data_IF_617143409799
#
_entry.id   IF_617143409799
#
_cell.length_a   1.000
_cell.length_b   1.000
_cell.length_c   1.000
_cell.angle_alpha   90.00
_cell.angle_beta   90.00
_cell.angle_gamma   90.00
#
_symmetry.space_group_name_H-M   'P 1'
#
loop_
_entity.id
_entity.type
_entity.pdbx_description
1 polymer ?
#
# COMPACT_ATOMS: atom_id res chain seq x y z
N UNK A 1 40.55 -4.31 -21.92
CA UNK A 1 38.64 -4.29 -22.67
C UNK A 1 38.36 -4.06 -21.17
N UNK A 2 37.74 -3.22 -20.50
CA UNK A 2 36.93 -3.26 -19.02
C UNK A 2 35.34 -3.70 -19.44
N UNK A 3 35.02 -4.48 -18.49
CA UNK A 3 33.73 -4.83 -18.51
C UNK A 3 32.82 -3.71 -17.95
N UNK A 4 31.86 -3.31 -18.52
CA UNK A 4 30.78 -2.42 -17.71
C UNK A 4 29.61 -3.54 -17.49
N UNK A 5 29.93 -3.95 -16.24
CA UNK A 5 28.76 -4.30 -15.41
C UNK A 5 27.44 -3.53 -15.44
N UNK A 6 26.50 -3.42 -16.66
CA UNK A 6 25.36 -2.66 -16.37
C UNK A 6 24.32 -3.26 -14.94
N UNK A 7 24.25 -2.83 -13.97
CA UNK A 7 23.90 -2.66 -12.96
C UNK A 7 21.93 -2.11 -13.12
N UNK A 8 21.42 -2.96 -13.68
CA UNK A 8 20.01 -2.93 -13.58
C UNK A 8 19.55 -2.64 -11.96
N UNK A 9 19.44 -1.55 -11.32
CA UNK A 9 18.76 -1.45 -10.28
C UNK A 9 17.21 -1.55 -10.80
N UNK A 10 17.02 -2.89 -9.86
CA UNK A 10 15.45 -3.65 -9.91
C UNK A 10 14.86 -2.78 -9.16
N UNK A 11 14.31 -1.67 -8.92
CA UNK A 11 13.30 -1.33 -8.07
C UNK A 11 12.19 -1.86 -7.52
N UNK A 12 12.46 -2.75 -6.52
CA UNK A 12 11.23 -3.72 -6.13
C UNK A 12 10.53 -2.77 -5.22
N UNK A 13 9.03 -2.82 -6.03
CA UNK A 13 7.89 -2.75 -5.34
C UNK A 13 7.43 -3.81 -4.70
N UNK A 14 7.86 -3.96 -3.20
CA UNK A 14 7.50 -4.95 -2.19
C UNK A 14 5.95 -4.38 -1.68
N UNK A 15 5.23 -5.09 -2.42
CA UNK A 15 3.74 -5.14 -2.47
C UNK A 15 3.87 -6.05 -1.17
N UNK A 16 3.32 -4.70 -0.05
CA UNK A 16 3.32 -5.36 1.33
C UNK A 16 1.86 -6.32 1.42
N UNK A 17 2.01 -7.38 1.68
CA UNK A 17 1.34 -8.88 1.68
C UNK A 17 0.86 -9.08 3.46
N UNK A 18 -0.24 -7.80 4.12
CA UNK A 18 -0.62 -7.55 4.95
C UNK A 18 -1.23 -8.94 5.17
N UNK A 19 -0.91 -10.14 5.76
CA UNK A 19 -1.85 -11.19 6.08
C UNK A 19 -2.94 -10.94 7.21
N UNK A 20 -4.09 -10.43 6.82
CA UNK A 20 -5.37 -10.27 7.75
C UNK A 20 -5.76 -11.51 8.23
N UNK A 21 -5.47 -11.48 9.24
CA UNK A 21 -6.01 -12.67 10.39
C UNK A 21 -7.59 -12.60 10.42
N UNK A 22 -8.20 -13.26 9.48
CA UNK A 22 -9.80 -13.24 9.99
C UNK A 22 -10.07 -14.08 11.47
N UNK A 23 -10.47 -13.22 11.89
CA UNK A 23 -11.68 -14.51 13.18
C UNK A 23 -12.63 -14.71 12.33
N UNK A 24 -13.18 -15.82 12.57
CA UNK A 24 -14.04 -16.59 12.03
C UNK A 24 -15.49 -16.11 12.95
N UNK A 25 -16.44 -15.57 12.23
CA UNK A 25 -17.47 -15.68 12.72
C UNK A 25 -18.85 -14.90 11.71
N UNK A 26 -19.48 -15.51 11.35
CA UNK A 26 -20.82 -14.98 10.64
C UNK A 26 -21.20 -13.70 10.97
N UNK A 27 -20.64 -12.49 10.69
CA UNK A 27 -21.55 -11.48 10.91
C UNK A 27 -20.55 -10.19 9.79
N UNK A 28 -21.07 -9.44 8.70
CA UNK A 28 -20.48 -8.22 8.40
C UNK A 28 -20.24 -7.52 9.49
N UNK A 29 -18.84 -8.22 9.83
CA UNK A 29 -18.22 -6.98 10.94
C UNK A 29 -17.20 -5.80 10.56
N UNK A 30 -17.85 -4.96 11.14
CA UNK A 30 -16.44 -3.37 10.56
C UNK A 30 -15.62 -3.83 11.61
N UNK A 31 -13.93 -4.68 11.08
CA UNK A 31 -12.93 -4.32 12.06
C UNK A 31 -12.36 -2.78 12.09
N UNK A 32 -11.66 -2.81 13.16
CA UNK A 32 -11.44 -0.82 13.39
C UNK A 32 -10.00 -1.59 14.29
N UNK A 33 -8.86 -1.25 13.74
CA UNK A 33 -7.50 -1.89 13.94
C UNK A 33 -6.50 -0.77 14.17
N UNK A 34 -5.69 -0.70 14.49
CA UNK A 34 -4.40 -0.15 14.94
C UNK A 34 -3.42 -0.45 14.86
N UNK A 35 -2.56 -0.45 13.87
CA UNK A 35 -1.36 -1.34 13.31
C UNK A 35 -0.37 0.00 13.75
N UNK A 36 0.59 -0.51 14.56
CA UNK A 36 2.15 0.07 14.54
C UNK A 36 2.64 0.07 13.63
N UNK A 37 3.50 1.13 13.46
CA UNK A 37 4.88 0.57 12.07
C UNK A 37 5.68 0.95 12.77
N UNK A 38 6.69 0.42 12.71
CA UNK A 38 8.38 0.32 12.82
C UNK A 38 9.39 0.06 11.50
N UNK A 39 10.10 0.85 11.19
CA UNK A 39 11.02 0.56 10.34
C UNK A 39 10.23 0.18 8.49
N UNK A 40 9.26 0.98 8.63
CA UNK A 40 8.84 0.41 7.16
C UNK A 40 9.01 1.48 6.15
N UNK A 41 9.71 0.74 5.29
CA UNK A 41 10.36 1.32 3.92
C UNK A 41 9.44 2.24 3.09
N UNK A 42 9.93 3.42 2.82
CA UNK A 42 9.66 4.29 1.69
C UNK A 42 10.38 4.94 1.00
N UNK A 43 10.20 6.23 0.49
CA UNK A 43 11.02 6.90 -0.01
C UNK A 43 10.22 8.15 -0.43
N UNK A 44 10.93 9.53 -0.77
CA UNK A 44 10.25 10.79 -0.94
C UNK A 44 11.36 10.55 -2.97
N UNK A 45 10.28 10.45 -3.72
CA UNK A 45 10.73 10.02 -4.86
C UNK A 45 11.25 11.15 -5.67
N UNK A 46 10.88 12.64 -5.37
CA UNK A 46 11.07 13.68 -5.64
C UNK A 46 12.47 14.20 -5.44
N UNK A 47 12.95 13.68 -4.34
CA UNK A 47 14.86 13.90 -4.36
C UNK A 47 15.92 12.26 -4.11
N UNK A 48 14.90 11.53 -4.31
CA UNK A 48 15.76 10.04 -3.98
C UNK A 48 16.02 9.84 -2.53
N UNK A 49 15.61 10.21 -1.18
CA UNK A 49 15.41 9.91 -0.10
C UNK A 49 15.22 8.34 0.51
N UNK A 50 15.97 7.55 1.07
CA UNK A 50 15.17 6.63 1.44
C UNK A 50 14.85 6.59 3.30
N UNK A 51 13.29 6.38 3.56
CA UNK A 51 12.50 7.03 4.44
C UNK A 51 12.39 5.73 5.40
N UNK A 52 12.63 5.20 6.79
CA UNK A 52 12.55 4.35 7.36
C UNK A 52 10.71 4.95 8.59
N UNK A 53 10.08 4.68 8.15
CA UNK A 53 8.78 4.67 8.57
C UNK A 53 8.83 4.97 10.04
N UNK A 54 8.14 5.63 11.30
CA UNK A 54 7.54 4.99 12.56
C UNK A 54 6.41 5.65 12.89
N UNK A 55 5.17 5.14 13.07
CA UNK A 55 4.22 5.42 13.88
C UNK A 55 2.72 4.47 13.73
N UNK A 56 1.66 4.51 13.51
CA UNK A 56 0.42 4.15 13.54
C UNK A 56 -0.46 4.15 11.94
N UNK A 57 -0.66 2.79 11.81
CA UNK A 57 -1.71 2.95 10.98
C UNK A 57 -3.12 2.53 11.22
N UNK A 58 -4.47 3.23 10.94
CA UNK A 58 -5.73 2.73 11.53
C UNK A 58 -6.44 2.18 10.21
N UNK A 59 -6.54 0.89 10.04
CA UNK A 59 -7.33 0.30 9.33
C UNK A 59 -8.68 0.19 9.92
N UNK A 60 -9.54 0.70 9.14
CA UNK A 60 -10.74 -0.10 8.72
C UNK A 60 -11.17 -1.06 7.91
N UNK A 61 -12.24 -2.20 8.24
CA UNK A 61 -12.26 -2.80 7.41
C UNK A 61 -13.99 -3.45 7.35
N UNK A 62 -14.49 -3.54 6.43
CA UNK A 62 -16.16 -4.04 6.26
C UNK A 62 -16.14 -4.99 5.15
N UNK A 63 -16.28 -6.55 5.77
CA UNK A 63 -16.71 -7.24 4.82
C UNK A 63 -18.25 -8.39 5.25
N UNK A 64 -18.25 -9.33 4.37
CA UNK A 64 -19.27 -10.26 4.61
C UNK A 64 -18.41 -11.27 4.74
N UNK A 65 -17.86 -11.91 5.54
CA UNK A 65 -17.16 -13.17 5.79
C UNK A 65 -18.05 -14.38 6.45
N UNK A 66 -18.87 -15.28 4.98
CA UNK A 66 -19.54 -15.93 5.54
C UNK A 66 -18.84 -17.38 4.74
N UNK A 67 -18.70 -18.56 5.79
CA UNK A 67 -17.77 -19.51 5.61
C UNK A 67 -18.65 -20.20 4.24
N UNK A 68 -18.27 -20.71 3.03
CA UNK A 68 -19.14 -21.31 2.34
C UNK A 68 -19.99 -19.93 1.17
N UNK A 69 -19.61 -19.05 1.71
CA UNK A 69 -20.69 -18.24 0.86
C UNK A 69 -19.91 -17.91 -0.59
N UNK A 70 -20.97 -18.02 -1.69
CA UNK A 70 -21.10 -18.04 -3.07
C UNK A 70 -19.95 -16.68 -3.58
N UNK A 71 -20.17 -15.75 -2.88
CA UNK A 71 -18.98 -14.22 -2.97
C UNK A 71 -19.24 -14.18 -1.96
N UNK A 72 -17.93 -13.50 -1.77
CA UNK A 72 -17.04 -12.27 -0.71
C UNK A 72 -16.98 -11.10 -1.01
N UNK A 73 -17.49 -10.31 -0.18
CA UNK A 73 -17.27 -8.70 -0.26
C UNK A 73 -16.53 -7.95 0.89
N UNK A 74 -15.06 -7.41 0.40
CA UNK A 74 -14.05 -6.86 1.36
C UNK A 74 -14.12 -5.41 0.94
N UNK A 75 -14.14 -4.28 1.86
CA UNK A 75 -13.65 -2.97 2.31
C UNK A 75 -13.15 -2.52 2.77
N UNK A 76 -11.74 -1.81 2.76
CA UNK A 76 -10.81 -1.81 3.39
C UNK A 76 -10.25 -0.80 3.53
N UNK A 77 -10.06 0.26 4.17
CA UNK A 77 -9.99 1.67 4.17
C UNK A 77 -8.86 1.72 5.43
N UNK A 78 -7.54 2.34 4.65
CA UNK A 78 -5.98 2.71 5.92
C UNK A 78 -5.72 3.82 5.80
N UNK A 79 -5.43 4.72 6.83
CA UNK A 79 -5.60 5.73 6.98
C UNK A 79 -4.03 6.02 7.60
N UNK A 80 -2.76 6.89 7.69
CA UNK A 80 -1.86 6.70 8.45
C UNK A 80 -2.39 7.74 10.13
N UNK A 81 -1.62 8.01 11.19
CA UNK A 81 -2.17 8.15 12.28
C UNK A 81 -0.20 8.33 13.06
N UNK A 82 0.06 9.79 12.17
CA UNK A 82 1.39 10.76 12.77
C UNK A 82 2.62 9.08 12.23
N UNK A 83 2.63 8.90 11.12
CA UNK A 83 3.65 8.39 10.13
C UNK A 83 4.73 9.35 10.20
N UNK A 84 6.14 9.66 10.53
CA UNK A 84 7.11 9.80 10.60
C UNK A 84 8.36 9.57 10.18
N UNK A 85 9.17 10.21 9.54
CA UNK A 85 10.87 9.31 9.14
C UNK A 85 11.84 10.22 9.14
N UNK A 86 13.07 9.76 9.00
CA UNK A 86 14.41 10.17 8.22
C UNK A 86 14.88 10.28 7.14
N UNK A 87 15.02 11.28 6.28
CA UNK A 87 15.44 10.55 4.84
C UNK A 87 17.06 10.29 4.64
N UNK A 88 17.19 9.14 4.26
CA UNK A 88 19.11 8.87 3.96
C UNK A 88 19.09 8.80 2.30
N UNK A 89 19.93 9.99 2.05
CA UNK A 89 21.11 10.64 3.00
C UNK A 89 21.08 12.05 3.39
N UNK A 90 20.20 12.52 3.30
CA UNK A 90 19.76 14.12 3.28
C UNK A 90 19.86 14.52 4.95
N UNK A 91 18.91 13.59 5.84
CA UNK A 91 18.74 13.49 7.25
C UNK A 91 17.79 14.27 7.29
N UNK A 92 16.63 14.49 6.35
CA UNK A 92 15.90 15.53 6.65
C UNK A 92 14.29 14.91 7.35
N UNK A 93 14.13 15.33 8.01
CA UNK A 93 12.89 14.95 8.35
C UNK A 93 11.26 15.37 7.82
N UNK A 94 11.06 13.70 7.47
CA UNK A 94 9.46 13.80 6.81
C UNK A 94 8.48 13.31 7.64
N UNK A 95 7.40 14.06 7.52
CA UNK A 95 5.74 13.76 8.34
C UNK A 95 5.02 13.17 7.02
N UNK A 96 4.19 11.99 6.78
CA UNK A 96 3.99 11.18 5.67
C UNK A 96 2.71 10.84 6.34
N UNK A 97 1.60 10.98 5.29
CA UNK A 97 -0.28 10.74 5.41
C UNK A 97 -0.04 10.03 4.04
N UNK A 98 -0.49 8.87 4.69
CA UNK A 98 -0.77 7.46 3.93
C UNK A 98 -2.41 7.18 3.61
N UNK A 99 -3.15 7.28 2.72
CA UNK A 99 -4.81 7.01 2.49
C UNK A 99 -4.15 5.79 1.66
N UNK A 100 -5.31 4.93 1.83
CA UNK A 100 -5.73 3.84 1.01
C UNK A 100 -6.52 3.03 1.13
N UNK A 101 -7.51 2.70 -0.32
CA UNK A 101 -8.53 2.10 -0.05
C UNK A 101 -8.59 0.88 -0.68
N UNK A 102 -9.10 -0.43 -0.65
CA UNK A 102 -8.89 -1.74 -1.12
C UNK A 102 -10.48 -2.06 -1.14
N UNK A 103 -10.70 -2.30 -2.31
CA UNK A 103 -11.90 -3.50 -2.66
C UNK A 103 -11.28 -4.51 -3.35
N UNK A 104 -11.92 -5.84 -2.13
CA UNK A 104 -11.76 -6.74 -3.00
C UNK A 104 -13.47 -7.84 -2.75
N UNK A 105 -13.17 -8.17 -4.23
CA UNK A 105 -14.51 -8.96 -4.55
C UNK A 105 -13.77 -10.70 -5.04
N UNK A 106 -14.09 -11.26 -4.07
CA UNK A 106 -13.77 -13.28 -4.13
C UNK A 106 -15.08 -14.31 -4.56
N UNK A 107 -14.70 -14.90 -4.95
CA UNK A 107 -15.76 -16.00 -4.78
C UNK A 107 -15.03 -17.72 -4.57
N UNK A 108 -16.19 -18.74 -4.14
CA UNK A 108 -15.53 -19.85 -3.69
C UNK A 108 -14.92 -20.29 -4.74
N UNK A 109 -15.23 -20.81 -5.78
CA UNK A 109 -14.48 -21.31 -7.17
C UNK A 109 -12.86 -20.32 -7.19
N UNK A 110 -12.46 -19.35 -6.45
CA UNK A 110 -11.39 -18.83 -6.56
C UNK A 110 -10.99 -17.65 -7.38
N UNK A 111 -12.41 -17.50 -8.07
CA UNK A 111 -12.47 -16.21 -8.81
C UNK A 111 -11.90 -14.67 -7.97
N UNK A 112 -11.54 -13.81 -8.27
CA UNK A 112 -10.92 -12.27 -7.55
C UNK A 112 -11.00 -11.08 -8.35
N UNK A 113 -11.31 -10.56 -7.79
CA UNK A 113 -11.14 -8.91 -8.19
C UNK A 113 -10.72 -8.08 -7.31
N UNK A 114 -9.59 -7.52 -7.25
CA UNK A 114 -8.83 -6.34 -6.48
C UNK A 114 -8.82 -5.10 -6.74
N UNK A 115 -9.34 -3.90 -6.35
CA UNK A 115 -9.14 -2.76 -6.65
C UNK A 115 -8.74 -2.04 -5.30
N UNK A 116 -6.80 -1.51 -5.33
CA UNK A 116 -6.40 -0.61 -4.56
C UNK A 116 -5.78 0.57 -5.25
N UNK A 117 -6.62 1.52 -4.23
CA UNK A 117 -5.59 3.03 -4.43
C UNK A 117 -4.69 3.29 -3.25
N UNK A 118 -3.85 4.07 -3.73
CA UNK A 118 -2.49 4.56 -2.56
C UNK A 118 -2.85 5.80 -3.03
N UNK A 119 -2.74 6.73 -1.86
CA UNK A 119 -2.23 8.27 -1.87
C UNK A 119 -1.23 7.98 -0.37
N UNK A 120 -0.11 8.77 -0.91
CA UNK A 120 1.31 8.90 -0.32
C UNK A 120 1.75 10.19 -0.74
N UNK A 121 1.67 11.43 0.88
CA UNK A 121 2.38 12.57 0.62
C UNK A 121 3.39 12.58 1.59
N UNK A 122 4.68 13.01 0.91
CA UNK A 122 5.74 12.80 1.85
C UNK A 122 6.18 14.33 2.31
N UNK A 123 6.20 14.52 3.30
CA UNK A 123 6.09 16.43 3.54
C UNK A 123 7.33 16.77 4.24
N UNK A 124 7.96 17.17 3.91
CA UNK A 124 9.29 17.94 4.94
C UNK A 124 8.65 19.18 5.35
N UNK A 125 8.83 19.51 6.60
CA UNK A 125 8.82 20.92 7.46
C UNK A 125 9.31 21.98 6.92
N UNK A 126 10.51 21.72 6.44
CA UNK A 126 11.38 22.49 5.85
C UNK A 126 11.24 23.13 4.55
N UNK A 127 12.32 23.57 3.83
CA UNK A 127 12.55 23.49 2.33
C UNK A 127 12.80 22.74 1.46
N UNK A 128 12.94 21.57 2.49
CA UNK A 128 13.11 19.86 1.21
C UNK A 128 11.91 19.99 0.46
N UNK A 129 12.40 19.52 -0.69
CA UNK A 129 11.27 18.52 -1.80
C UNK A 129 10.32 17.84 -1.39
N UNK A 130 8.96 17.68 -1.43
CA UNK A 130 8.26 17.32 -1.21
C UNK A 130 7.16 16.49 -2.20
N UNK A 131 7.19 15.17 -1.71
CA UNK A 131 6.40 14.39 -3.22
C UNK A 131 5.09 13.65 -2.52
N UNK A 132 4.13 13.90 -3.45
CA UNK A 132 3.02 13.03 -3.57
C UNK A 132 2.51 11.87 -4.89
N UNK A 133 2.44 10.69 -4.64
CA UNK A 133 2.46 9.60 -5.09
C UNK A 133 1.05 9.05 -4.62
N UNK A 134 0.85 8.80 -5.81
CA UNK A 134 -0.70 8.29 -6.32
C UNK A 134 -0.73 7.03 -6.88
N UNK A 135 -1.16 5.89 -6.66
CA UNK A 135 -0.93 4.85 -7.43
C UNK A 135 -2.52 3.96 -7.13
N UNK A 136 -3.02 3.36 -8.53
CA UNK A 136 -4.36 2.81 -8.32
C UNK A 136 -3.88 1.48 -9.82
N UNK A 137 -3.79 0.17 -8.74
CA UNK A 137 -4.05 -0.85 -9.38
C UNK A 137 -5.42 -1.61 -8.95
N UNK A 138 -5.55 -2.22 -10.19
CA UNK A 138 -6.72 -3.63 -10.46
C UNK A 138 -5.98 -4.67 -10.91
N UNK A 139 -6.32 -5.65 -10.22
CA UNK A 139 -6.63 -7.32 -11.01
C UNK A 139 -7.45 -7.77 -11.03
N UNK A 140 -8.11 -8.78 -11.63
CA UNK A 140 -8.88 -9.71 -12.35
C UNK A 140 -7.98 -11.31 -11.99
N UNK A 141 -8.37 -12.04 -10.91
CA UNK A 141 -7.86 -13.49 -11.36
C UNK A 141 -9.21 -14.12 -11.74
N UNK A 142 -8.74 -15.31 -13.01
CA UNK A 142 -9.81 -16.22 -12.83
C UNK A 142 -9.62 -17.68 -11.56
N UNK A 143 -10.65 -18.73 -11.87
CA UNK A 143 -10.47 -19.77 -10.85
C UNK A 143 -9.31 -20.32 -10.50
N UNK A 144 -8.55 -20.56 -12.03
CA UNK A 144 -7.28 -21.18 -12.16
C UNK A 144 -6.12 -20.48 -11.49
N UNK A 145 -6.33 -19.20 -10.77
CA UNK A 145 -5.46 -18.47 -10.32
C UNK A 145 -4.59 -17.73 -11.51
N UNK A 146 -5.04 -17.49 -12.69
CA UNK A 146 -4.72 -16.80 -13.67
C UNK A 146 -5.24 -15.26 -13.59
N UNK A 147 -3.78 -14.35 -13.73
CA UNK A 147 -4.48 -13.04 -14.04
C UNK A 147 -4.89 -12.23 -15.54
N UNK A 148 -6.27 -12.46 -15.18
CA UNK A 148 -7.54 -12.02 -17.12
C UNK A 148 -7.02 -10.77 -17.45
N UNK A 149 -7.07 -9.62 -16.19
CA UNK A 149 -6.70 -8.17 -16.46
C UNK A 149 -6.15 -7.59 -15.23
N UNK A 150 -5.10 -6.87 -15.78
CA UNK A 150 -4.36 -5.66 -15.08
C UNK A 150 -4.37 -4.58 -15.06
N UNK A 151 -4.69 -3.64 -14.50
CA UNK A 151 -4.29 -2.23 -14.86
C UNK A 151 -3.52 -1.64 -13.83
N UNK A 152 -2.35 -0.92 -14.42
CA UNK A 152 -1.71 -0.27 -12.82
C UNK A 152 -1.62 1.62 -13.83
N UNK A 153 -1.91 2.46 -12.97
CA UNK A 153 -1.65 3.68 -12.85
C UNK A 153 -0.64 4.37 -11.42
N UNK A 154 0.12 5.10 -12.17
CA UNK A 154 0.74 5.84 -11.13
C UNK A 154 1.54 6.69 -11.80
N UNK A 155 1.36 8.08 -10.24
CA UNK A 155 1.58 9.52 -10.53
C UNK A 155 2.60 9.75 -9.66
N UNK A 156 3.69 10.42 -9.61
CA UNK A 156 4.31 11.22 -9.19
C UNK A 156 4.08 12.92 -8.93
N UNK A 157 3.75 13.55 -8.03
CA UNK A 157 3.96 15.02 -8.32
C UNK A 157 5.41 15.52 -7.00
N UNK A 158 5.83 16.58 -7.62
CA UNK A 158 6.84 16.98 -7.03
C UNK A 158 6.46 18.52 -6.71
N UNK A 159 6.61 18.99 -5.42
CA UNK A 159 6.57 20.73 -5.02
C UNK A 159 7.69 20.78 -3.87
N UNK A 160 8.15 22.27 -4.47
CA UNK A 160 9.35 22.12 -3.36
C UNK A 160 9.40 24.03 -3.54
#
# INVERSE_FOLDING_TARGET
MPFFLNRSAAIGVSVLTLALVFVSGASAATQNLKIPVEDFPAANLCNGDQIELQGTIHLVSQGEFVEDAPRQHVHAHFNSQKLTGIGVPSGTFYNVNLISNSIENSRIDGANVTTLEVIMNVVSPGSGENSQIQTVFHVTQNANGEITAQFQNFHVHCTG
#
